data_IF_880152297741
#
_entry.id   IF_880152297741
#
_cell.length_a   1.000
_cell.length_b   1.000
_cell.length_c   1.000
_cell.angle_alpha   90.00
_cell.angle_beta   90.00
_cell.angle_gamma   90.00
#
_symmetry.space_group_name_H-M   'P 1'
#
loop_
_entity.id
_entity.type
_entity.pdbx_description
1 polymer ?
#
# COMPACT_ATOMS: atom_id res chain seq x y z
N UNK A 1 33.80 11.22 -41.09
CA UNK A 1 32.41 11.83 -40.96
C UNK A 1 31.47 11.54 -39.48
N UNK A 2 31.24 12.49 -38.88
CA UNK A 2 30.89 12.36 -37.50
C UNK A 2 29.20 13.02 -37.52
N UNK A 3 28.35 12.20 -37.54
CA UNK A 3 27.13 12.14 -37.71
C UNK A 3 26.34 11.89 -35.86
N UNK A 4 25.93 13.73 -35.59
CA UNK A 4 25.58 14.12 -34.46
C UNK A 4 24.18 13.76 -34.64
N UNK A 5 23.54 12.85 -33.95
CA UNK A 5 21.98 12.88 -34.13
C UNK A 5 21.54 13.80 -32.87
N UNK A 6 20.89 15.21 -33.42
CA UNK A 6 20.15 16.09 -32.37
C UNK A 6 19.22 14.92 -32.45
N UNK A 7 18.02 14.47 -31.90
CA UNK A 7 16.56 14.41 -31.28
C UNK A 7 16.25 15.66 -30.63
N UNK A 8 15.23 15.81 -31.11
CA UNK A 8 14.24 17.29 -30.54
C UNK A 8 13.18 16.35 -29.44
N UNK A 9 13.32 17.34 -27.80
CA UNK A 9 12.33 17.20 -27.38
C UNK A 9 11.00 17.85 -28.20
N UNK A 10 9.95 17.35 -27.87
CA UNK A 10 8.44 18.03 -28.55
C UNK A 10 7.81 18.17 -26.97
N UNK A 11 7.96 19.21 -26.38
CA UNK A 11 6.92 19.59 -25.23
C UNK A 11 5.35 19.83 -25.92
N UNK A 12 4.27 19.39 -25.71
CA UNK A 12 2.48 19.84 -26.40
C UNK A 12 2.16 20.13 -24.83
N UNK A 13 1.59 21.81 -24.85
CA UNK A 13 1.08 22.05 -23.36
C UNK A 13 0.06 23.17 -24.70
N UNK A 14 -0.98 23.15 -24.14
CA UNK A 14 -2.18 23.94 -24.40
C UNK A 14 -3.70 23.58 -24.55
N UNK A 15 -4.51 23.48 -23.48
CA UNK A 15 -5.82 24.78 -23.41
C UNK A 15 -6.38 24.02 -24.56
N UNK A 16 -7.35 24.08 -24.25
CA UNK A 16 -8.67 24.05 -24.91
C UNK A 16 -10.14 24.14 -23.87
N UNK A 17 -10.48 25.82 -24.02
CA UNK A 17 -11.39 25.70 -23.82
C UNK A 17 -12.52 26.25 -24.87
N UNK A 18 -13.69 25.28 -24.87
CA UNK A 18 -14.55 25.58 -25.75
C UNK A 18 -15.97 25.10 -25.39
N UNK A 19 -16.71 25.87 -25.61
CA UNK A 19 -18.31 25.33 -24.96
C UNK A 19 -19.42 24.73 -25.49
N UNK A 20 -20.31 24.13 -24.60
CA UNK A 20 -21.61 24.11 -24.70
C UNK A 20 -22.46 23.28 -25.77
N UNK A 21 -23.62 22.88 -25.36
CA UNK A 21 -24.71 22.13 -25.51
C UNK A 21 -25.10 21.15 -26.47
N UNK A 22 -25.79 19.36 -25.73
CA UNK A 22 -26.82 20.00 -25.28
C UNK A 22 -27.49 18.54 -25.38
N UNK A 23 -27.95 18.50 -23.22
CA UNK A 23 -28.76 17.28 -23.43
C UNK A 23 -28.56 15.65 -23.47
N UNK A 24 -28.35 14.87 -22.38
CA UNK A 24 -29.07 14.29 -21.41
C UNK A 24 -29.28 13.92 -20.15
N UNK A 25 -29.75 14.19 -19.06
CA UNK A 25 -29.96 14.31 -17.66
C UNK A 25 -30.36 13.42 -17.45
N UNK A 26 -29.84 12.96 -15.90
CA UNK A 26 -30.09 11.74 -15.07
C UNK A 26 -29.54 12.79 -13.83
N UNK A 27 -30.67 12.80 -12.96
CA UNK A 27 -31.13 13.53 -11.64
C UNK A 27 -29.76 12.56 -10.54
N UNK A 28 -29.06 13.84 -10.16
CA UNK A 28 -29.14 13.32 -8.83
C UNK A 28 -28.59 14.79 -8.04
N UNK A 29 -29.84 15.15 -6.76
CA UNK A 29 -30.18 16.24 -6.13
C UNK A 29 -28.92 16.83 -4.81
N UNK A 30 -28.75 17.76 -3.93
CA UNK A 30 -27.88 18.51 -3.95
C UNK A 30 -27.54 18.33 -2.18
N UNK A 31 -26.29 18.59 -1.86
CA UNK A 31 -26.14 19.14 -0.33
C UNK A 31 -25.31 18.82 0.85
N UNK A 32 -24.56 19.49 1.31
CA UNK A 32 -24.11 20.28 2.59
C UNK A 32 -23.44 18.64 3.33
N UNK A 33 -22.29 18.97 3.60
CA UNK A 33 -21.70 20.14 4.85
C UNK A 33 -22.16 19.38 5.90
N UNK A 34 -20.89 18.90 7.02
CA UNK A 34 -21.41 18.81 8.18
C UNK A 34 -21.45 17.42 8.23
N UNK A 35 -21.31 16.49 10.27
CA UNK A 35 -20.83 17.26 11.07
C UNK A 35 -20.64 15.76 11.84
N UNK A 36 -19.67 15.57 12.39
CA UNK A 36 -19.57 14.64 13.81
C UNK A 36 -20.52 13.70 13.93
N UNK A 37 -19.94 12.38 13.39
CA UNK A 37 -20.44 10.80 14.08
C UNK A 37 -19.27 10.03 14.37
N UNK A 38 -18.82 10.51 15.92
CA UNK A 38 -18.49 9.88 16.55
C UNK A 38 -18.63 8.41 17.15
N UNK A 39 -18.26 7.60 15.74
CA UNK A 39 -18.98 6.05 16.01
C UNK A 39 -17.51 5.79 16.35
N UNK A 40 -17.23 4.77 17.50
CA UNK A 40 -16.14 4.21 17.89
C UNK A 40 -16.16 3.10 16.90
N UNK A 41 -15.59 2.95 15.57
CA UNK A 41 -15.25 1.74 15.01
C UNK A 41 -14.00 1.18 15.56
N UNK A 42 -13.92 -0.55 16.02
CA UNK A 42 -13.03 -1.34 16.48
C UNK A 42 -12.06 -0.93 15.62
N UNK A 43 -10.49 -0.44 16.76
CA UNK A 43 -9.25 -0.06 16.26
C UNK A 43 -8.95 -0.21 14.66
N UNK A 44 -9.25 1.17 14.40
CA UNK A 44 -8.46 1.30 12.74
C UNK A 44 -6.84 0.68 12.62
N UNK A 45 -6.66 0.21 12.30
CA UNK A 45 -5.01 -0.04 12.32
C UNK A 45 -4.73 0.56 11.31
N UNK A 46 -4.07 2.17 11.36
CA UNK A 46 -3.59 2.83 10.64
C UNK A 46 -2.65 1.91 9.65
N UNK A 47 -3.17 1.96 7.69
CA UNK A 47 -2.50 1.34 6.82
C UNK A 47 -1.49 2.97 6.64
N UNK A 48 -0.06 2.19 6.53
CA UNK A 48 1.15 2.93 6.64
C UNK A 48 1.22 2.71 4.65
N UNK A 49 1.52 3.58 3.97
CA UNK A 49 1.94 3.32 2.20
C UNK A 49 4.01 3.26 2.25
N UNK A 50 4.64 2.26 1.85
CA UNK A 50 5.55 2.32 2.79
C UNK A 50 6.40 2.00 0.71
N UNK A 51 6.31 1.89 0.09
CA UNK A 51 6.85 1.77 -1.45
C UNK A 51 5.99 1.47 -2.50
N UNK A 52 6.99 0.99 -3.62
CA UNK A 52 6.15 0.41 -4.86
C UNK A 52 6.92 -0.97 -5.10
N UNK A 53 6.28 -1.58 -6.17
CA UNK A 53 6.84 -2.71 -6.87
C UNK A 53 7.61 -2.64 -8.03
N UNK A 54 8.91 -2.36 -8.06
CA UNK A 54 9.93 -1.65 -9.23
C UNK A 54 10.01 -3.16 -10.16
N UNK A 55 9.87 -4.45 -9.48
CA UNK A 55 10.18 -5.54 -10.45
C UNK A 55 9.34 -6.90 -9.68
N UNK A 56 8.80 -7.82 -10.53
CA UNK A 56 8.16 -8.94 -10.33
C UNK A 56 8.99 -10.31 -10.46
N UNK A 57 9.52 -11.48 -10.02
CA UNK A 57 9.72 -12.67 -10.72
C UNK A 57 8.76 -13.70 -9.63
N UNK A 58 8.26 -13.66 -10.88
CA UNK A 58 6.89 -14.57 -10.78
C UNK A 58 7.28 -16.31 -10.35
N UNK A 59 8.43 -16.32 -11.47
CA UNK A 59 9.07 -18.12 -11.36
C UNK A 59 10.21 -18.20 -10.08
N UNK A 60 10.72 -17.45 -9.48
CA UNK A 60 11.36 -17.72 -8.42
C UNK A 60 10.26 -16.72 -6.82
N UNK A 61 9.12 -16.49 -7.59
CA UNK A 61 7.69 -16.41 -6.41
C UNK A 61 8.63 -14.79 -5.45
N UNK A 62 9.05 -13.96 -5.80
CA UNK A 62 9.95 -12.74 -5.14
C UNK A 62 9.36 -11.59 -5.78
N UNK A 63 9.28 -10.36 -5.27
CA UNK A 63 9.06 -9.39 -5.77
C UNK A 63 10.59 -8.13 -5.00
N UNK A 64 10.97 -6.98 -5.41
CA UNK A 64 11.50 -6.36 -5.27
C UNK A 64 10.71 -4.40 -4.89
N UNK A 65 10.70 -4.17 -3.56
CA UNK A 65 10.02 -2.87 -3.55
C UNK A 65 10.84 -1.92 -3.02
N UNK A 66 10.44 -0.52 -3.73
CA UNK A 66 11.55 0.17 -4.14
C UNK A 66 10.36 1.24 -2.85
N UNK A 67 11.63 1.36 -1.43
CA UNK A 67 11.57 2.36 -0.72
C UNK A 67 10.65 3.65 -0.99
N UNK A 68 9.81 4.11 -0.42
CA UNK A 68 9.87 5.95 -0.48
C UNK A 68 10.34 6.51 1.27
N UNK A 69 10.86 5.86 2.17
CA UNK A 69 11.27 6.20 3.71
C UNK A 69 12.39 5.58 3.73
N UNK A 70 13.85 6.32 4.21
CA UNK A 70 14.53 5.50 4.03
C UNK A 70 14.58 5.43 5.81
N UNK A 71 13.65 5.48 6.86
CA UNK A 71 13.04 5.36 8.12
C UNK A 71 12.35 4.35 8.72
N UNK A 72 12.77 3.79 9.73
CA UNK A 72 11.50 2.34 9.83
C UNK A 72 12.35 1.48 9.58
N UNK A 73 13.17 0.20 9.67
CA UNK A 73 13.20 -1.16 9.58
C UNK A 73 11.89 -1.77 9.41
N UNK A 74 11.36 -2.28 8.53
CA UNK A 74 10.47 -3.29 8.79
C UNK A 74 11.36 -5.09 9.23
N UNK A 75 10.92 -5.55 10.18
CA UNK A 75 11.80 -6.57 10.40
C UNK A 75 11.21 -7.37 9.37
N UNK A 76 12.08 -8.77 9.11
CA UNK A 76 12.14 -9.84 8.55
C UNK A 76 10.74 -10.79 9.08
N UNK A 77 10.51 -11.39 8.06
CA UNK A 77 8.65 -11.96 8.23
C UNK A 77 7.59 -11.07 8.56
N UNK A 78 7.76 -9.73 8.13
CA UNK A 78 6.59 -8.41 8.42
C UNK A 78 5.79 -8.56 7.09
N UNK A 79 4.15 -8.79 7.57
CA UNK A 79 3.73 -9.56 6.20
C UNK A 79 2.83 -7.96 5.57
N UNK A 80 3.07 -7.95 4.23
CA UNK A 80 3.21 -6.75 3.90
C UNK A 80 1.73 -7.20 2.63
N UNK A 81 1.31 -5.79 2.21
CA UNK A 81 0.01 -6.16 1.06
C UNK A 81 0.82 -5.09 -0.31
N UNK A 82 0.71 -6.12 -1.77
CA UNK A 82 0.35 -4.64 -2.56
C UNK A 82 -1.17 -4.34 -2.86
N UNK A 83 -1.17 -3.51 -3.57
CA UNK A 83 -2.55 -2.79 -4.25
C UNK A 83 -2.40 -2.32 -5.23
N UNK A 84 -2.99 -2.75 -6.21
CA UNK A 84 -2.83 -2.74 -7.54
C UNK A 84 -3.84 -0.75 -7.91
N UNK A 85 -3.80 -0.51 -9.03
CA UNK A 85 -4.50 0.70 -9.18
C UNK A 85 -5.53 0.64 -9.34
N UNK A 86 -6.37 -0.97 -10.01
CA UNK A 86 -7.58 -1.84 -9.96
C UNK A 86 -8.16 -2.29 -8.74
N UNK A 87 -7.24 -2.13 -7.32
CA UNK A 87 -7.75 -2.31 -5.86
C UNK A 87 -7.49 -3.48 -5.75
N UNK A 88 -7.25 -4.71 -6.29
CA UNK A 88 -6.82 -5.82 -6.43
C UNK A 88 -5.58 -5.96 -5.17
N UNK A 89 -5.69 -6.93 -4.48
CA UNK A 89 -4.38 -6.87 -3.45
C UNK A 89 -3.40 -7.85 -3.61
N UNK A 90 -2.61 -8.09 -3.67
CA UNK A 90 -1.68 -9.40 -3.21
C UNK A 90 -0.67 -9.81 -1.75
N UNK A 91 -0.81 -10.82 -1.38
CA UNK A 91 -0.06 -10.79 -0.01
C UNK A 91 1.50 -11.19 -0.01
N UNK A 92 2.16 -10.08 0.86
CA UNK A 92 3.67 -10.98 0.37
C UNK A 92 4.01 -10.52 1.61
N UNK A 93 5.17 -11.10 2.09
CA UNK A 93 6.37 -11.36 3.35
C UNK A 93 7.81 -10.83 3.07
N UNK A 94 8.62 -10.10 4.00
CA UNK A 94 9.46 -9.29 3.63
C UNK A 94 10.05 -10.28 3.72
N UNK A 95 11.69 -10.58 3.44
CA UNK A 95 12.74 -11.64 3.41
C UNK A 95 13.48 -11.38 4.44
N UNK A 96 14.16 -9.59 4.53
CA UNK A 96 14.65 -9.26 5.30
C UNK A 96 15.76 -8.85 4.58
N UNK A 97 16.43 -9.19 3.50
CA UNK A 97 16.68 -8.69 2.69
C UNK A 97 16.84 -7.47 1.90
N UNK A 98 17.96 -6.72 1.78
CA UNK A 98 17.96 -5.00 1.29
C UNK A 98 19.11 -5.09 0.63
N UNK A 99 18.52 -3.96 -0.46
CA UNK A 99 19.84 -3.58 -1.16
C UNK A 99 19.34 -2.27 -1.98
N UNK A 100 20.68 -1.37 -0.76
CA UNK A 100 20.04 -0.17 -1.33
C UNK A 100 18.52 0.46 -0.64
N UNK A 101 17.88 1.25 -1.30
CA UNK A 101 16.33 1.47 -1.26
C UNK A 101 15.39 0.23 -1.67
N UNK A 102 15.35 -0.54 -1.97
CA UNK A 102 15.57 -2.17 -2.37
C UNK A 102 15.51 -2.94 -1.33
N UNK A 103 13.53 -3.70 -0.99
CA UNK A 103 13.70 -4.82 0.09
C UNK A 103 13.24 -5.93 -1.18
N UNK A 104 13.74 -7.17 -0.50
CA UNK A 104 13.05 -8.45 -1.38
C UNK A 104 11.76 -8.32 -0.52
N UNK A 105 10.56 -9.33 -1.17
CA UNK A 105 9.71 -9.59 -0.62
C UNK A 105 9.28 -10.80 -1.27
N UNK A 106 9.17 -11.87 -0.26
CA UNK A 106 8.42 -13.08 -1.23
C UNK A 106 6.66 -13.45 -1.61
N UNK A 107 6.08 -13.71 -2.59
CA UNK A 107 4.74 -13.77 -2.86
C UNK A 107 3.75 -14.90 -1.92
N UNK A 108 3.38 -14.42 -1.42
CA UNK A 108 2.25 -15.77 -0.84
C UNK A 108 1.29 -15.76 -1.17
N UNK A 109 0.57 -15.34 -1.98
CA UNK A 109 -0.87 -14.78 -2.35
C UNK A 109 -0.81 -13.69 -3.48
N UNK A 110 -1.41 -14.10 -4.30
CA UNK A 110 -2.05 -13.24 -5.57
C UNK A 110 -0.80 -13.17 -6.88
N UNK A 111 -1.09 -11.98 -7.71
CA UNK A 111 -0.29 -11.51 -8.65
C UNK A 111 0.11 -10.59 -8.76
N UNK A 112 1.40 -10.09 -7.84
CA UNK A 112 1.67 -8.36 -7.83
C UNK A 112 2.00 -8.13 -9.16
N UNK A 113 2.03 -7.20 -9.37
CA UNK A 113 2.58 -6.00 -10.88
C UNK A 113 3.46 -4.80 -10.59
N UNK A 114 4.20 -4.45 -11.19
CA UNK A 114 5.17 -3.58 -11.29
C UNK A 114 4.31 -1.93 -11.40
N UNK A 115 4.88 -1.36 -10.32
CA UNK A 115 3.94 -0.36 -9.95
C UNK A 115 2.64 -0.22 -8.94
N UNK A 116 2.75 -1.61 -8.28
CA UNK A 116 1.64 -1.92 -7.58
C UNK A 116 2.24 -0.81 -6.34
N UNK A 117 1.06 -0.55 -5.66
CA UNK A 117 1.48 0.23 -4.10
C UNK A 117 1.67 -0.78 -3.13
N UNK A 118 2.80 -0.77 -2.07
CA UNK A 118 3.05 -1.70 -1.02
C UNK A 118 2.44 -0.72 0.16
N UNK A 119 1.42 -1.58 0.89
CA UNK A 119 1.31 -1.07 2.30
C UNK A 119 1.56 -2.07 3.59
N UNK A 120 1.53 -1.60 4.75
CA UNK A 120 1.55 -2.22 6.21
C UNK A 120 0.69 -1.85 6.59
N UNK A 121 -0.07 -2.74 7.85
CA UNK A 121 -0.66 -2.65 8.60
C UNK A 121 -0.24 -2.69 9.93
N UNK A 122 -0.19 -1.55 10.32
CA UNK A 122 0.56 -1.45 11.68
C UNK A 122 -0.78 -1.98 12.71
N UNK A 123 -0.65 -3.30 13.70
CA UNK A 123 -1.36 -3.80 14.35
C UNK A 123 -0.90 -2.12 15.42
N UNK A 124 -2.02 -2.04 16.57
CA UNK A 124 -2.28 -1.33 17.15
C UNK A 124 -1.81 -2.11 18.41
N UNK A 125 -0.84 -1.51 18.86
CA UNK A 125 -0.01 -2.31 20.18
C UNK A 125 -1.15 -2.10 21.11
N UNK A 126 -2.13 -2.65 21.18
CA UNK A 126 -3.14 -2.81 22.82
C UNK A 126 -3.99 -3.83 22.72
N UNK A 127 -3.91 -4.89 23.80
CA UNK A 127 -4.72 -6.32 24.00
C UNK A 127 -3.60 -7.12 23.53
N UNK A 128 -2.21 -7.20 23.65
CA UNK A 128 -2.09 -8.33 24.51
C UNK A 128 -1.82 -8.81 25.92
N UNK A 129 -3.01 -8.72 26.14
CA UNK A 129 -3.18 -9.60 27.74
C UNK A 129 -2.88 -10.83 27.33
N UNK A 130 -1.50 -11.17 27.79
CA UNK A 130 -1.24 -12.59 28.45
C UNK A 130 -1.81 -13.41 28.71
N UNK A 131 -1.94 -14.72 28.33
CA UNK A 131 -3.00 -16.10 28.90
C UNK A 131 -2.36 -15.65 30.74
N UNK A 132 -3.03 -15.34 31.48
CA UNK A 132 -3.44 -15.15 32.99
C UNK A 132 -3.23 -16.62 33.33
N UNK A 133 -2.20 -16.92 33.87
CA UNK A 133 -1.69 -17.98 34.46
C UNK A 133 -2.70 -18.40 35.27
N UNK A 134 -3.37 -19.80 35.40
CA UNK A 134 -4.51 -20.56 36.27
C UNK A 134 -3.43 -19.94 37.80
N UNK A 135 -3.95 -19.26 38.76
CA UNK A 135 -3.11 -19.25 40.00
C UNK A 135 -3.03 -20.43 40.98
N UNK A 136 -2.24 -21.68 41.37
CA UNK A 136 -3.26 -22.96 41.81
C UNK A 136 -4.03 -21.95 43.30
N UNK A 137 -5.24 -22.76 43.26
CA UNK A 137 -5.99 -22.78 44.49
C UNK A 137 -5.45 -23.28 45.56
N UNK A 138 -4.69 -23.17 46.52
CA UNK A 138 -4.00 -23.97 47.30
C UNK A 138 -5.39 -23.97 48.44
N UNK A 139 -5.56 -25.67 48.56
CA UNK A 139 -7.56 -25.52 48.99
C UNK A 139 -6.44 -25.47 50.67
N UNK A 140 -7.01 -25.00 51.53
CA UNK A 140 -7.04 -25.25 53.36
C UNK A 140 -7.91 -26.42 53.95
N UNK A 141 -7.53 -27.18 53.89
CA UNK A 141 -8.26 -28.46 54.78
C UNK A 141 -7.40 -29.52 55.42
#
# INVERSE_FOLDING_TARGET
>A
MILILSGSVTNCGLSGKGDNSESKESKAGPGSGGRGEDGEAPGISSMRVVGEIASVHPNEKFVLIKRYFQGGGFGEGTLIASVSPGGVTSSLVLTGETLGRYHAADIQEGSPSNGDVVVVRQAAEDDIEGPTEPVPQVDPS
#
